data_IF_085028927660
#
_entry.id   IF_085028927660
#
_cell.length_a   1.000
_cell.length_b   1.000
_cell.length_c   1.000
_cell.angle_alpha   90.00
_cell.angle_beta   90.00
_cell.angle_gamma   90.00
#
_symmetry.space_group_name_H-M   'P 1'
#
loop_
_entity.id
_entity.type
_entity.pdbx_description
1 polymer ?
#
# COMPACT_ATOMS: atom_id res chain seq x y z
N UNK A 1 30.95 22.72 -25.01
CA UNK A 1 29.48 22.60 -24.84
C UNK A 1 28.51 23.87 -24.74
N UNK A 2 27.77 23.68 -25.84
CA UNK A 2 26.78 25.24 -26.19
C UNK A 2 25.71 24.70 -25.50
N UNK A 3 24.95 26.02 -25.28
CA UNK A 3 24.05 26.18 -24.36
C UNK A 3 22.66 26.04 -24.30
N UNK A 4 22.42 25.47 -25.44
CA UNK A 4 21.32 24.65 -25.53
C UNK A 4 21.32 22.91 -25.63
N UNK A 5 22.68 22.57 -25.72
CA UNK A 5 23.08 20.90 -24.98
C UNK A 5 23.03 20.93 -23.36
N UNK A 6 23.43 22.15 -23.13
CA UNK A 6 23.51 22.15 -21.24
C UNK A 6 21.87 22.18 -20.98
N UNK A 7 20.73 23.06 -21.65
CA UNK A 7 19.45 22.72 -21.32
C UNK A 7 19.07 21.47 -21.95
N UNK A 8 19.05 20.60 -22.50
CA UNK A 8 18.49 19.49 -22.98
C UNK A 8 19.15 18.58 -22.14
N UNK A 9 20.39 18.55 -21.32
CA UNK A 9 20.55 17.49 -20.42
C UNK A 9 20.11 17.80 -19.50
N UNK A 10 19.60 18.97 -18.67
CA UNK A 10 18.98 19.48 -17.68
C UNK A 10 17.48 19.01 -17.77
N UNK A 11 16.73 19.39 -18.33
CA UNK A 11 15.52 18.79 -18.81
C UNK A 11 15.13 17.53 -18.91
N UNK A 12 16.20 16.14 -19.57
CA UNK A 12 16.54 15.10 -18.82
C UNK A 12 16.60 14.72 -17.59
N UNK A 13 17.18 15.35 -16.56
CA UNK A 13 17.77 14.99 -15.55
C UNK A 13 16.66 15.29 -14.53
N UNK A 14 15.98 16.37 -15.18
CA UNK A 14 14.40 16.69 -14.39
C UNK A 14 12.74 15.79 -14.56
N UNK A 15 13.63 14.99 -15.96
CA UNK A 15 12.10 14.21 -16.46
C UNK A 15 12.59 12.88 -16.07
N UNK A 16 13.97 12.20 -15.70
CA UNK A 16 14.16 11.43 -14.90
C UNK A 16 13.83 11.36 -13.49
N UNK A 17 13.98 12.18 -12.89
CA UNK A 17 13.83 12.78 -11.13
C UNK A 17 12.35 12.67 -11.01
N UNK A 18 11.64 12.89 -12.04
CA UNK A 18 10.34 13.27 -11.95
C UNK A 18 9.47 11.71 -12.31
N UNK A 19 10.04 10.83 -12.76
CA UNK A 19 9.77 9.65 -12.84
C UNK A 19 10.00 8.68 -11.87
N UNK A 20 11.17 8.97 -11.11
CA UNK A 20 11.90 8.49 -10.13
C UNK A 20 10.91 8.67 -9.22
N UNK A 21 10.50 9.72 -9.23
CA UNK A 21 9.72 10.34 -7.55
C UNK A 21 7.96 10.15 -8.28
N UNK A 22 7.62 9.62 -9.13
CA UNK A 22 6.37 8.99 -9.36
C UNK A 22 6.60 7.63 -9.39
N UNK A 23 7.54 6.90 -9.62
CA UNK A 23 7.55 5.15 -8.95
C UNK A 23 7.94 4.89 -7.36
N UNK A 24 8.14 5.70 -6.64
CA UNK A 24 8.11 5.10 -5.19
C UNK A 24 7.18 6.36 -4.12
N UNK A 25 6.16 6.91 -4.95
CA UNK A 25 5.26 6.99 -4.10
C UNK A 25 5.25 8.07 -2.90
N UNK A 26 4.29 8.25 -2.53
CA UNK A 26 3.99 9.25 -1.42
C UNK A 26 2.59 9.45 -0.57
N UNK A 27 3.57 9.78 1.01
CA UNK A 27 2.67 9.71 2.00
C UNK A 27 1.55 11.07 2.15
N UNK A 28 0.35 10.91 2.44
CA UNK A 28 -0.46 12.49 2.60
C UNK A 28 -1.11 11.84 3.69
N UNK A 29 -1.42 12.97 5.22
CA UNK A 29 -2.04 13.15 6.05
C UNK A 29 -3.64 13.54 5.82
N UNK A 30 -4.15 12.52 5.70
CA UNK A 30 -5.90 12.44 5.36
C UNK A 30 -6.31 12.47 6.92
N UNK A 31 -7.93 12.87 6.99
CA UNK A 31 -8.66 12.21 8.22
C UNK A 31 -9.76 12.24 7.70
N UNK A 32 -10.81 11.68 8.54
CA UNK A 32 -11.95 11.09 8.37
C UNK A 32 -13.19 11.82 9.58
N UNK A 33 -13.81 12.17 9.65
CA UNK A 33 -14.63 12.37 10.89
C UNK A 33 -15.49 11.05 10.76
N UNK A 34 -15.73 10.49 12.22
CA UNK A 34 -16.39 8.95 12.36
C UNK A 34 -17.96 9.77 12.14
N UNK A 35 -18.80 9.02 12.12
CA UNK A 35 -20.28 9.48 11.95
C UNK A 35 -21.07 9.38 13.25
N UNK A 36 -20.54 8.25 14.20
CA UNK A 36 -21.08 8.17 15.53
C UNK A 36 -20.41 8.90 16.80
N UNK A 37 -18.68 9.05 16.82
CA UNK A 37 -18.19 8.98 17.85
C UNK A 37 -18.04 11.33 17.18
N UNK A 38 -18.39 11.43 15.95
CA UNK A 38 -17.52 12.47 15.45
C UNK A 38 -16.15 13.36 15.59
N UNK A 39 -15.21 11.88 16.49
CA UNK A 39 -14.15 12.35 16.54
C UNK A 39 -13.23 12.18 15.13
N UNK A 40 -12.07 13.11 15.19
CA UNK A 40 -11.16 12.93 14.08
C UNK A 40 -10.21 12.34 13.96
N UNK A 41 -10.62 11.30 13.02
CA UNK A 41 -9.56 10.11 12.90
C UNK A 41 -8.55 10.68 11.87
N UNK A 42 -7.55 10.52 12.12
CA UNK A 42 -6.17 10.69 11.54
C UNK A 42 -5.70 9.59 10.92
N UNK A 43 -5.56 9.40 9.10
CA UNK A 43 -5.45 8.73 8.14
C UNK A 43 -4.04 9.06 7.68
N UNK A 44 -3.06 8.48 7.03
CA UNK A 44 -1.59 8.67 6.46
C UNK A 44 -1.77 7.36 5.41
N UNK A 45 -2.11 8.09 4.26
CA UNK A 45 -2.10 7.34 3.07
C UNK A 45 -0.77 7.61 2.18
N UNK A 46 -0.44 6.46 1.49
CA UNK A 46 0.74 5.84 0.47
C UNK A 46 -0.33 5.87 -0.56
N UNK A 47 0.26 6.86 -1.33
CA UNK A 47 -0.31 6.62 -2.86
C UNK A 47 0.88 5.92 -3.64
N UNK A 48 1.19 5.30 -4.57
CA UNK A 48 1.58 4.54 -5.57
C UNK A 48 1.07 4.57 -6.98
N UNK A 49 1.41 5.38 -7.98
CA UNK A 49 0.94 5.39 -9.75
C UNK A 49 -0.52 6.24 -9.22
N UNK A 50 -0.54 7.22 -8.33
CA UNK A 50 -2.37 7.74 -7.97
C UNK A 50 -3.21 6.79 -7.28
N UNK A 51 -2.61 5.62 -7.07
CA UNK A 51 -4.03 4.52 -6.50
C UNK A 51 -3.42 4.37 -4.74
N UNK A 52 -4.19 4.11 -4.23
CA UNK A 52 -3.91 4.14 -2.31
C UNK A 52 -3.07 2.66 -2.46
N UNK A 53 -1.66 2.30 -1.79
CA UNK A 53 -1.33 1.03 -1.32
C UNK A 53 -1.23 0.30 0.14
N UNK A 54 -1.40 1.57 0.44
CA UNK A 54 -1.30 1.47 1.88
C UNK A 54 -1.85 3.00 3.18
N UNK A 55 -2.32 2.25 4.22
CA UNK A 55 -2.84 3.59 4.96
C UNK A 55 -2.34 2.74 6.30
N UNK A 56 -2.05 4.16 7.28
CA UNK A 56 -1.81 3.87 8.22
C UNK A 56 -2.55 4.52 9.51
N UNK A 57 -3.13 3.64 10.07
CA UNK A 57 -4.13 4.20 11.34
C UNK A 57 -3.66 4.50 12.35
N UNK A 58 -3.45 6.03 12.65
CA UNK A 58 -2.60 5.86 13.56
C UNK A 58 -3.35 6.08 14.98
N UNK A 59 -4.04 5.63 14.99
CA UNK A 59 -5.03 5.58 16.68
C UNK A 59 -4.81 3.89 16.97
N UNK A 60 -5.07 3.00 15.82
CA UNK A 60 -4.75 1.57 16.18
C UNK A 60 -3.28 1.11 15.66
N UNK A 61 -2.29 2.30 15.69
CA UNK A 61 -1.21 2.48 15.35
C UNK A 61 -1.03 0.17 14.59
N UNK A 62 -1.62 0.47 13.20
CA UNK A 62 -2.04 -0.31 12.50
C UNK A 62 -1.60 -0.31 10.87
N UNK A 63 -0.84 0.00 10.22
CA UNK A 63 -0.66 -0.37 8.91
C UNK A 63 -1.90 -1.65 7.82
N UNK A 64 -2.83 -0.48 7.34
CA UNK A 64 -3.09 -1.70 5.81
C UNK A 64 -2.39 -1.57 4.91
N UNK A 65 -2.40 -3.15 4.02
CA UNK A 65 -1.58 -2.86 3.10
C UNK A 65 -2.30 -3.39 1.88
N UNK A 66 -2.38 -2.53 1.02
CA UNK A 66 -3.68 -2.96 -0.08
C UNK A 66 -3.36 -3.83 -1.16
N UNK A 67 -3.78 -4.75 -2.27
CA UNK A 67 -2.98 -4.56 -3.24
C UNK A 67 -4.14 -4.83 -4.38
N UNK A 68 -4.26 -4.30 -5.98
CA UNK A 68 -5.39 -4.26 -6.26
C UNK A 68 -4.87 -5.26 -7.55
N UNK A 69 -6.24 -5.93 -7.93
CA UNK A 69 -6.16 -6.69 -8.85
C UNK A 69 -6.12 -6.45 -10.30
N UNK A 70 -5.58 -6.25 -11.43
CA UNK A 70 -5.52 -5.86 -12.77
C UNK A 70 -5.43 -6.95 -13.60
N UNK A 71 -6.21 -7.02 -14.91
CA UNK A 71 -5.69 -7.89 -16.15
C UNK A 71 -6.48 -8.98 -16.25
N UNK A 72 -5.91 -10.08 -16.65
CA UNK A 72 -6.90 -11.26 -17.17
C UNK A 72 -6.77 -12.22 -15.63
N UNK A 73 -5.86 -12.73 -15.13
CA UNK A 73 -6.24 -12.90 -13.75
C UNK A 73 -6.95 -12.31 -12.83
N UNK A 74 -7.28 -11.03 -12.93
CA UNK A 74 -8.57 -10.59 -12.23
C UNK A 74 -9.87 -10.85 -13.32
N UNK A 75 -9.63 -10.94 -14.36
CA UNK A 75 -10.89 -10.95 -15.17
C UNK A 75 -11.08 -12.77 -14.86
N UNK A 76 -10.38 -13.64 -14.89
CA UNK A 76 -10.62 -14.82 -14.44
C UNK A 76 -10.85 -15.10 -13.49
N UNK A 77 -10.79 -14.05 -12.08
CA UNK A 77 -10.95 -14.68 -10.79
C UNK A 77 -12.57 -14.32 -10.48
N UNK A 78 -12.81 -12.76 -11.65
CA UNK A 78 -14.26 -11.88 -11.10
C UNK A 78 -15.38 -12.97 -11.68
N UNK A 79 -14.56 -13.64 -12.97
CA UNK A 79 -16.03 -14.87 -13.48
C UNK A 79 -16.06 -15.92 -12.87
N UNK A 80 -15.07 -16.22 -12.33
CA UNK A 80 -14.76 -17.50 -11.34
C UNK A 80 -15.99 -17.22 -10.12
N UNK A 81 -15.69 -16.11 -9.25
CA UNK A 81 -16.46 -15.34 -8.46
C UNK A 81 -18.01 -15.69 -8.46
N UNK A 82 -18.23 -14.60 -10.07
CA UNK A 82 -19.43 -14.33 -10.42
C UNK A 82 -20.12 -15.92 -10.42
N UNK A 83 -19.44 -16.75 -11.20
CA UNK A 83 -20.50 -18.07 -11.65
C UNK A 83 -20.17 -19.03 -10.86
N UNK A 84 -19.28 -19.26 -9.50
CA UNK A 84 -19.20 -19.83 -8.92
C UNK A 84 -19.57 -19.85 -7.08
N UNK A 85 -19.38 -18.71 -6.79
CA UNK A 85 -19.31 -18.01 -5.46
C UNK A 85 -20.29 -17.18 -5.03
N UNK A 86 -21.55 -16.79 -4.96
CA UNK A 86 -22.43 -15.28 -4.63
C UNK A 86 -21.67 -14.15 -4.97
N UNK A 87 -20.74 -13.56 -5.80
CA UNK A 87 -20.01 -12.69 -6.17
C UNK A 87 -18.35 -12.28 -5.85
N UNK A 88 -18.31 -13.23 -4.50
CA UNK A 88 -17.60 -12.97 -3.13
C UNK A 88 -16.11 -14.02 -3.20
N UNK A 89 -14.93 -13.34 -2.88
CA UNK A 89 -13.64 -13.80 -2.49
C UNK A 89 -13.75 -13.92 -0.93
N UNK A 90 -13.44 -15.99 -0.40
CA UNK A 90 -13.18 -15.68 0.87
C UNK A 90 -12.39 -15.37 1.38
N UNK A 91 -11.99 -15.02 2.29
CA UNK A 91 -10.22 -14.70 2.85
C UNK A 91 -9.24 -15.73 3.06
N UNK A 92 -8.34 -15.35 3.11
CA UNK A 92 -7.39 -16.58 3.43
C UNK A 92 -6.11 -16.47 4.38
N UNK A 93 -5.80 -16.94 5.42
CA UNK A 93 -5.07 -17.34 6.54
C UNK A 93 -3.52 -17.46 5.75
N UNK A 94 -2.66 -17.12 6.40
CA UNK A 94 -1.06 -17.19 6.15
C UNK A 94 -0.59 -16.96 6.85
N UNK A 95 1.40 -16.73 6.32
CA UNK A 95 2.39 -16.24 7.03
C UNK A 95 2.59 -14.90 6.08
N UNK A 96 2.30 -14.06 6.93
CA UNK A 96 3.53 -13.07 6.13
C UNK A 96 4.65 -12.50 6.68
N UNK A 97 5.99 -12.59 5.88
CA UNK A 97 7.40 -12.20 6.52
C UNK A 97 7.42 -10.80 5.77
N UNK A 98 8.04 -9.67 6.95
CA UNK A 98 8.17 -8.47 6.78
C UNK A 98 9.76 -8.13 6.57
N UNK A 99 10.20 -6.84 6.15
CA UNK A 99 11.36 -6.35 6.63
C UNK A 99 11.29 -4.74 6.43
N UNK A 100 12.04 -4.55 7.84
CA UNK A 100 12.38 -2.73 7.75
C UNK A 100 13.47 -2.65 7.36
N UNK A 101 14.28 -2.02 6.42
CA UNK A 101 14.71 -1.62 5.73
C UNK A 101 15.57 -0.02 6.28
N UNK A 102 16.50 0.28 7.05
CA UNK A 102 17.21 1.38 7.66
C UNK A 102 18.28 1.98 7.03
N UNK A 103 18.71 3.41 7.12
CA UNK A 103 19.58 3.73 6.57
C UNK A 103 21.41 2.79 6.94
N UNK A 104 21.89 3.04 6.13
CA UNK A 104 23.24 2.25 6.32
C UNK A 104 23.08 0.32 5.62
N UNK A 105 22.42 -0.11 4.97
CA UNK A 105 21.89 -1.51 4.58
C UNK A 105 22.02 -1.78 5.97
N UNK A 106 21.47 -2.02 7.30
CA UNK A 106 20.90 -2.31 8.32
C UNK A 106 19.27 -2.86 7.82
N UNK A 107 18.27 -4.17 8.29
CA UNK A 107 17.26 -4.06 8.51
C UNK A 107 16.97 -5.10 9.54
N UNK A 108 15.60 -4.84 9.79
CA UNK A 108 14.84 -5.69 10.81
C UNK A 108 14.02 -6.54 10.08
N UNK A 109 13.74 -7.28 10.48
CA UNK A 109 13.08 -8.58 9.80
C UNK A 109 12.53 -9.12 11.35
N UNK A 110 10.78 -9.70 10.81
CA UNK A 110 9.75 -9.95 11.54
C UNK A 110 8.70 -10.69 10.50
N UNK A 111 8.04 -12.43 11.52
CA UNK A 111 6.90 -12.92 11.20
C UNK A 111 6.15 -12.94 11.52
N UNK A 112 5.11 -12.69 10.92
CA UNK A 112 3.92 -12.59 11.07
C UNK A 112 2.54 -13.79 10.43
N UNK A 113 2.23 -14.90 11.73
CA UNK A 113 1.74 -15.78 11.13
C UNK A 113 0.89 -15.71 11.71
N UNK A 114 -0.40 -16.75 11.15
CA UNK A 114 -1.69 -16.68 10.91
C UNK A 114 -2.61 -15.57 10.34
N UNK A 115 -2.01 -14.35 9.65
CA UNK A 115 -2.22 -13.33 9.74
C UNK A 115 -3.34 -13.41 8.21
N UNK A 116 -4.68 -12.83 8.39
CA UNK A 116 -5.92 -13.20 7.17
C UNK A 116 -5.40 -11.76 6.23
N UNK A 117 -5.47 -12.52 5.05
CA UNK A 117 -5.81 -11.48 3.97
C UNK A 117 -7.16 -11.77 3.29
N UNK A 118 -7.67 -10.35 3.39
CA UNK A 118 -9.12 -10.17 3.21
C UNK A 118 -9.14 -9.67 1.83
N UNK A 119 -10.20 -10.13 1.06
CA UNK A 119 -10.38 -9.72 -0.49
C UNK A 119 -11.57 -8.92 -0.65
N UNK A 120 -11.62 -7.68 -1.15
CA UNK A 120 -12.82 -7.15 -1.14
C UNK A 120 -13.15 -5.94 -2.46
N UNK A 121 -14.52 -5.86 -3.05
CA UNK A 121 -15.09 -5.37 -4.07
C UNK A 121 -14.81 -3.75 -3.88
N UNK A 122 -14.74 -2.68 -5.13
CA UNK A 122 -14.80 -1.63 -5.07
C UNK A 122 -15.93 -0.74 -5.01
N UNK A 123 -17.25 -2.48 -5.05
CA UNK A 123 -18.59 -0.91 -5.22
C UNK A 123 -18.82 -0.73 -3.75
N UNK A 124 -18.34 -0.77 -2.74
CA UNK A 124 -18.66 0.19 -1.19
C UNK A 124 -19.86 -0.77 -0.74
N UNK A 125 -20.11 -1.87 -1.79
CA UNK A 125 -21.26 -3.26 -1.23
C UNK A 125 -20.64 -4.09 -0.58
N UNK A 126 -19.22 -4.32 -0.53
CA UNK A 126 -18.44 -5.70 -0.43
C UNK A 126 -18.33 -6.42 -1.75
N UNK A 127 -19.15 -6.46 -3.02
CA UNK A 127 -19.16 -7.22 -3.98
C UNK A 127 -18.28 -6.58 -5.03
N UNK A 128 -17.80 -8.16 -5.50
CA UNK A 128 -17.08 -8.03 -7.02
C UNK A 128 -18.12 -7.51 -8.12
N UNK A 129 -17.65 -6.73 -8.95
CA UNK A 129 -18.40 -6.20 -10.03
C UNK A 129 -17.17 -5.39 -10.75
N UNK A 130 -17.59 -4.99 -12.14
CA UNK A 130 -16.96 -4.23 -12.98
C UNK A 130 -16.17 -3.60 -12.56
N UNK A 131 -15.91 -2.71 -12.04
CA UNK A 131 -15.34 -2.20 -11.28
C UNK A 131 -13.58 -2.42 -10.57
N UNK A 132 -13.68 -3.81 -10.36
CA UNK A 132 -12.71 -4.46 -9.77
C UNK A 132 -12.66 -5.10 -8.33
N UNK A 133 -11.67 -5.78 -7.84
CA UNK A 133 -11.35 -6.25 -6.22
C UNK A 133 -9.86 -6.10 -6.02
N UNK A 134 -10.30 -5.57 -4.73
CA UNK A 134 -8.10 -5.69 -3.79
C UNK A 134 -8.16 -6.99 -2.95
N UNK A 135 -7.09 -7.38 -2.55
CA UNK A 135 -6.83 -7.88 -0.95
C UNK A 135 -6.50 -6.90 -0.51
N UNK A 136 -6.37 -7.03 1.24
CA UNK A 136 -5.63 -6.49 1.83
C UNK A 136 -5.12 -7.46 3.73
N UNK A 137 -4.52 -6.55 4.22
CA UNK A 137 -4.10 -7.24 5.35
C UNK A 137 -3.93 -6.53 6.16
N UNK A 138 -3.80 -6.19 7.47
CA UNK A 138 -2.79 -5.31 8.68
C UNK A 138 -2.01 -6.05 9.60
N UNK A 139 -1.15 -4.62 9.97
CA UNK A 139 -0.13 -4.91 10.65
C UNK A 139 0.00 -3.93 11.52
N UNK A 140 0.57 -4.41 12.61
CA UNK A 140 0.60 -3.61 14.08
C UNK A 140 1.89 -3.16 13.84
N UNK A 141 2.09 -1.91 13.97
CA UNK A 141 3.66 -1.32 13.50
C UNK A 141 3.76 0.37 14.69
N UNK A 142 4.42 0.01 15.34
CA UNK A 142 5.16 1.52 16.15
C UNK A 142 5.16 2.50 14.74
N UNK A 143 4.44 3.68 15.33
CA UNK A 143 5.23 4.61 14.06
C UNK A 143 6.57 5.18 14.25
N UNK A 144 7.27 5.10 15.32
CA UNK A 144 8.78 5.14 15.86
C UNK A 144 9.18 4.08 15.16
N UNK A 145 8.85 2.78 14.61
CA UNK A 145 9.93 1.89 13.74
C UNK A 145 9.81 2.56 12.39
N UNK A 146 8.26 2.53 11.42
CA UNK A 146 8.20 2.94 10.70
C UNK A 146 8.59 4.61 10.03
N UNK A 147 9.26 5.53 11.15
CA UNK A 147 10.03 6.65 11.24
C UNK A 147 11.48 6.97 10.53
N UNK A 148 12.10 5.58 11.42
CA UNK A 148 13.78 5.38 11.26
C UNK A 148 14.01 4.57 10.19
N UNK A 149 12.88 3.83 9.48
CA UNK A 149 13.56 2.74 8.24
C UNK A 149 12.50 3.56 6.81
N UNK A 150 13.65 3.32 5.67
CA UNK A 150 13.15 3.88 4.44
C UNK A 150 12.58 3.29 3.54
N UNK A 151 12.16 1.74 4.18
CA UNK A 151 11.57 1.12 3.42
C UNK A 151 11.11 -0.14 4.26
N UNK A 152 9.62 -0.21 4.10
CA UNK A 152 8.93 -1.97 4.27
C UNK A 152 8.60 -2.37 3.68
N UNK A 153 9.61 -3.84 3.36
CA UNK A 153 8.48 -4.95 2.29
C UNK A 153 8.28 -5.99 3.22
N UNK A 154 6.98 -6.73 2.32
CA UNK A 154 6.24 -7.84 2.22
C UNK A 154 6.13 -9.12 1.63
N UNK A 155 6.44 -9.95 1.88
CA UNK A 155 6.27 -11.09 1.31
C UNK A 155 5.02 -12.10 1.84
N UNK A 156 4.46 -12.36 0.83
CA UNK A 156 3.28 -13.55 1.29
C UNK A 156 2.36 -14.12 0.12
N UNK A 157 2.09 -15.20 0.04
CA UNK A 157 1.68 -16.06 -0.59
C UNK A 157 0.13 -15.56 -1.25
N UNK A 158 0.16 -15.38 -1.96
CA UNK A 158 -1.73 -14.66 -3.06
C UNK A 158 -2.20 -16.07 -3.52
N UNK A 159 -3.27 -16.38 -2.72
CA UNK A 159 -4.16 -17.12 -3.32
C UNK A 159 -4.71 -17.07 -4.66
N UNK A 160 -4.79 -15.55 -4.91
CA UNK A 160 -5.53 -15.53 -6.77
C UNK A 160 -4.27 -15.52 -7.71
N UNK A 161 -3.15 -14.80 -7.23
CA UNK A 161 -2.10 -15.25 -8.57
C UNK A 161 -1.24 -16.72 -8.19
N UNK A 162 -1.67 -16.93 -6.88
CA UNK A 162 -1.02 -18.46 -7.06
C UNK A 162 0.78 -18.18 -6.70
N UNK A 163 1.12 -17.46 -6.22
CA UNK A 163 2.54 -17.03 -6.65
C UNK A 163 2.48 -16.18 -5.15
N UNK A 164 4.04 -16.66 -4.53
CA UNK A 164 4.59 -15.22 -3.60
C UNK A 164 4.98 -14.05 -4.33
N UNK A 165 4.25 -12.79 -3.18
CA UNK A 165 4.01 -11.55 -3.82
C UNK A 165 5.14 -10.87 -3.10
N UNK A 166 5.97 -10.31 -3.59
CA UNK A 166 6.94 -9.22 -2.78
C UNK A 166 6.38 -7.55 -3.28
N UNK A 167 6.11 -7.11 -1.89
CA UNK A 167 5.80 -5.71 -2.09
C UNK A 167 6.27 -5.01 -1.40
N UNK A 168 6.78 -3.62 -1.81
CA UNK A 168 7.96 -2.83 -1.13
C UNK A 168 7.17 -1.38 -1.33
N UNK A 169 7.36 -0.84 0.38
CA UNK A 169 6.91 0.35 0.28
C UNK A 169 7.89 1.27 0.80
N UNK A 170 7.84 2.28 -0.01
CA UNK A 170 8.89 3.71 0.55
C UNK A 170 8.14 4.54 2.00
N UNK A 171 9.32 4.66 2.89
CA UNK A 171 8.29 5.59 3.52
C UNK A 171 8.81 6.63 4.07
N UNK A 172 9.55 7.24 2.62
CA UNK A 172 10.20 8.37 2.86
C UNK A 172 9.13 9.66 2.47
N UNK A 173 8.88 10.41 3.51
CA UNK A 173 7.74 11.47 3.50
C UNK A 173 6.76 11.00 4.80
N UNK A 174 6.82 9.32 5.42
CA UNK A 174 5.93 8.84 6.53
C UNK A 174 5.90 10.13 7.66
N UNK A 175 7.11 10.18 8.03
CA UNK A 175 7.35 11.00 9.34
C UNK A 175 7.07 12.38 9.30
N UNK A 176 7.13 12.49 8.12
CA UNK A 176 6.81 14.68 7.79
C UNK A 176 5.19 14.41 7.76
N UNK A 177 4.42 13.56 6.85
CA UNK A 177 2.63 13.26 7.45
C UNK A 177 2.28 12.90 8.57
N UNK A 178 3.22 12.44 9.37
CA UNK A 178 3.22 11.81 10.56
C UNK A 178 3.32 13.24 11.75
N UNK A 179 4.03 13.79 11.75
CA UNK A 179 4.24 15.20 12.21
C UNK A 179 3.49 16.21 11.99
N UNK A 180 2.62 16.03 11.08
CA UNK A 180 1.70 16.82 10.72
C UNK A 180 0.08 17.18 11.19
N UNK A 181 0.05 16.03 11.87
CA UNK A 181 -0.74 15.43 13.12
C UNK A 181 -0.97 16.79 14.28
N UNK A 182 -2.42 17.88 14.07
CA UNK A 182 -2.43 18.39 15.14
C UNK A 182 -3.63 17.80 16.36
N UNK A 183 -2.96 17.90 17.25
CA UNK A 183 -3.99 17.51 18.39
C UNK A 183 -4.74 18.47 18.89
#
# INVERSE_FOLDING_TARGET
MTAMIKRLFSAIILATFSMALNAQGYWKLESKTDDYTMEKEYLISHYSRGLIDAIYFVNDENLKVIRDYKGLTYFDTCWNAAVYNDGKIDDYTGTIYCRLINSGDDYEEFKLDDMTISYDGYAGDGKIDTNGFFSYFYIACEPEQLKKANYITFQYYDKISKQTISRKISLAGFTKAYNSIRY
#
